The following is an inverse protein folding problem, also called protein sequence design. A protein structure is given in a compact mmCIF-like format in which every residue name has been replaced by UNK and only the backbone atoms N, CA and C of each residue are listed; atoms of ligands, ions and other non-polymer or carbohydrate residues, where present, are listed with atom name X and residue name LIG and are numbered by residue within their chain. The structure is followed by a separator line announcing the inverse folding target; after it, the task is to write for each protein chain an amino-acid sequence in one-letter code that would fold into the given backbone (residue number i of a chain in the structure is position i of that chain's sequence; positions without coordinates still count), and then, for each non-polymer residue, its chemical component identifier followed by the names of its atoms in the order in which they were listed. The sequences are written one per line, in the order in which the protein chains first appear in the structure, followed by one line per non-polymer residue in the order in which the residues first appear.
data_IF_202187063394
#
_entry.id   IF_202187063394
#
_cell.length_a   1.000
_cell.length_b   1.000
_cell.length_c   1.000
_cell.angle_alpha   90.00
_cell.angle_beta   90.00
_cell.angle_gamma   90.00
#
_symmetry.space_group_name_H-M   'P 1'
#
loop_
_entity.id
_entity.type
_entity.pdbx_description
1 polymer ?
#
# COMPACT_ATOMS: atom_id res chain seq x y z
N UNK A 1 36.99 -4.68 -10.25
CA UNK A 1 36.52 -3.21 -9.74
C UNK A 1 34.92 -4.21 -9.01
N UNK A 2 35.09 -3.30 -7.59
CA UNK A 2 33.57 -3.52 -6.58
C UNK A 2 32.84 -2.91 -7.24
N UNK A 3 31.68 -3.70 -7.75
CA UNK A 3 30.29 -3.19 -7.92
C UNK A 3 29.37 -2.64 -7.08
N UNK A 4 29.19 -1.02 -7.22
CA UNK A 4 28.25 -0.55 -5.86
C UNK A 4 26.90 -0.05 -6.59
N UNK A 5 25.79 -0.35 -6.22
CA UNK A 5 24.42 -0.49 -6.11
C UNK A 5 24.19 0.95 -5.69
N UNK A 6 23.44 1.78 -6.23
CA UNK A 6 23.04 3.16 -5.36
C UNK A 6 21.51 3.58 -5.82
N UNK A 7 20.73 2.41 -6.48
CA UNK A 7 19.49 3.14 -7.02
C UNK A 7 18.20 2.05 -6.24
N UNK A 8 18.43 2.61 -5.09
CA UNK A 8 17.84 1.63 -3.81
C UNK A 8 16.36 2.13 -4.19
N UNK A 9 15.81 3.05 -4.57
CA UNK A 9 14.50 3.96 -4.38
C UNK A 9 13.92 3.76 -5.66
N UNK A 10 14.37 2.56 -6.71
CA UNK A 10 13.83 2.12 -7.62
C UNK A 10 13.51 1.08 -7.49
N UNK A 11 14.42 0.13 -6.55
CA UNK A 11 14.17 -1.66 -6.06
C UNK A 11 15.39 -1.54 -5.07
N UNK A 12 15.37 -2.56 -4.33
CA UNK A 12 16.57 -3.39 -3.50
C UNK A 12 16.86 -4.67 -4.04
N UNK A 13 18.21 -5.27 -3.43
CA UNK A 13 18.50 -6.28 -3.37
C UNK A 13 18.06 -7.15 -2.11
N UNK A 14 17.67 -8.34 -2.52
CA UNK A 14 16.93 -9.70 -1.88
C UNK A 14 17.98 -9.49 -0.73
N UNK A 15 17.43 -9.55 0.56
CA UNK A 15 17.95 -10.45 2.29
C UNK A 15 18.51 -11.74 1.93
N UNK A 16 19.41 -12.53 2.33
CA UNK A 16 19.29 -13.39 2.54
C UNK A 16 18.49 -14.85 2.64
N UNK A 17 18.02 -13.48 3.94
CA UNK A 17 17.37 -14.77 5.14
C UNK A 17 15.93 -14.51 4.74
N UNK A 18 15.56 -13.54 3.44
CA UNK A 18 14.09 -13.68 2.68
C UNK A 18 14.53 -14.55 1.57
N UNK A 19 15.76 -15.27 0.77
CA UNK A 19 16.11 -15.62 -0.33
C UNK A 19 16.03 -17.22 0.68
N UNK A 20 16.19 -17.57 1.81
CA UNK A 20 16.05 -18.76 2.56
C UNK A 20 14.66 -19.08 3.00
N UNK A 21 14.42 -18.30 3.25
CA UNK A 21 13.06 -18.31 3.70
C UNK A 21 12.00 -19.01 2.63
N UNK A 22 11.82 -18.29 1.66
CA UNK A 22 11.43 -18.34 0.30
C UNK A 22 11.48 -19.57 -0.22
N UNK A 23 12.56 -20.09 -0.02
CA UNK A 23 13.43 -21.72 -0.75
C UNK A 23 12.52 -22.19 0.00
N UNK A 24 12.40 -22.42 1.23
CA UNK A 24 11.92 -23.38 2.15
C UNK A 24 10.49 -23.38 2.03
N UNK A 25 9.83 -22.42 1.62
CA UNK A 25 8.01 -22.46 1.04
C UNK A 25 7.66 -22.80 -0.19
N UNK A 26 9.16 -22.95 -0.64
CA UNK A 26 8.88 -22.95 -1.97
C UNK A 26 8.91 -24.65 -2.39
N UNK A 27 10.06 -24.94 -1.59
CA UNK A 27 10.16 -26.44 -1.59
C UNK A 27 9.38 -27.34 -0.80
N UNK A 28 8.85 -26.78 0.64
CA UNK A 28 7.67 -27.30 1.54
C UNK A 28 6.37 -27.57 1.58
N UNK A 29 6.02 -26.36 1.01
CA UNK A 29 4.37 -25.72 1.20
C UNK A 29 4.01 -25.23 0.02
N UNK A 30 3.97 -26.22 -0.57
CA UNK A 30 3.66 -26.26 -2.24
C UNK A 30 2.19 -26.13 -2.67
N UNK A 31 1.16 -26.82 -1.72
CA UNK A 31 -0.18 -26.72 -1.65
C UNK A 31 -0.98 -25.22 -2.30
N UNK A 32 -2.02 -25.61 -2.73
CA UNK A 32 -2.94 -24.41 -3.28
C UNK A 32 -3.69 -23.91 -1.74
N UNK A 33 -3.37 -22.91 -1.45
CA UNK A 33 -4.19 -22.54 0.02
C UNK A 33 -5.62 -22.58 -0.03
N UNK A 34 -6.51 -22.62 -1.45
CA UNK A 34 -7.84 -22.89 -1.08
C UNK A 34 -8.20 -24.36 -1.04
N UNK A 35 -6.75 -25.18 -1.11
CA UNK A 35 -7.24 -26.77 -0.69
C UNK A 35 -7.86 -26.85 0.34
N UNK A 36 -9.07 -28.01 1.09
CA UNK A 36 -9.02 -28.07 2.35
C UNK A 36 -8.50 -29.46 2.80
N UNK A 37 -7.46 -29.93 2.17
CA UNK A 37 -6.51 -31.15 2.74
C UNK A 37 -5.46 -30.33 3.19
N UNK A 38 -4.95 -31.19 3.92
CA UNK A 38 -3.15 -30.73 4.98
C UNK A 38 -2.43 -29.78 4.22
N UNK A 39 -1.91 -30.05 2.78
CA UNK A 39 -1.32 -29.56 2.31
C UNK A 39 -1.73 -28.13 1.58
N UNK A 40 -2.78 -27.38 1.52
CA UNK A 40 -3.42 -26.64 1.45
C UNK A 40 -3.85 -25.81 2.25
N UNK A 41 -4.07 -26.64 4.12
CA UNK A 41 -3.93 -25.47 5.10
C UNK A 41 -2.46 -25.26 5.28
N UNK A 42 -1.75 -25.87 5.26
CA UNK A 42 -0.39 -25.54 5.79
C UNK A 42 0.20 -24.06 4.82
N UNK A 43 0.02 -24.45 3.53
CA UNK A 43 0.15 -23.02 2.92
C UNK A 43 -0.70 -21.65 2.99
N UNK A 44 -2.51 -22.00 3.50
CA UNK A 44 -2.99 -21.00 3.53
C UNK A 44 -2.84 -20.44 5.25
N UNK A 45 -2.02 -21.06 6.24
CA UNK A 45 -1.68 -20.90 7.32
C UNK A 45 -0.28 -20.01 7.48
N UNK A 46 0.43 -19.98 6.35
CA UNK A 46 1.87 -19.58 6.45
C UNK A 46 1.17 -17.78 5.54
N UNK A 47 0.03 -17.73 4.71
CA UNK A 47 -0.27 -16.35 4.68
C UNK A 47 -1.22 -15.66 5.06
N UNK A 48 -1.81 -16.48 6.53
CA UNK A 48 -2.57 -15.80 7.77
C UNK A 48 -1.43 -15.62 8.84
N UNK A 49 -0.72 -16.10 9.33
CA UNK A 49 0.59 -15.65 9.92
C UNK A 49 1.28 -14.47 9.42
N UNK A 50 1.64 -14.48 8.21
CA UNK A 50 2.02 -13.19 7.93
C UNK A 50 1.14 -11.90 7.53
N UNK A 51 0.06 -12.43 7.59
CA UNK A 51 -1.29 -10.71 7.86
C UNK A 51 -1.50 -10.74 8.60
N UNK A 52 -1.12 -11.55 9.80
CA UNK A 52 -1.43 -11.60 11.33
C UNK A 52 0.31 -10.32 11.82
N UNK A 53 1.16 -10.55 10.81
CA UNK A 53 2.31 -10.23 11.61
C UNK A 53 2.09 -8.50 11.11
N UNK A 54 2.04 -8.63 9.65
CA UNK A 54 1.89 -7.19 9.41
C UNK A 54 0.83 -6.51 9.68
N UNK A 55 -0.18 -6.84 10.18
CA UNK A 55 -1.45 -5.78 10.47
C UNK A 55 -0.97 -5.77 12.18
N UNK A 56 -0.39 -6.46 12.94
CA UNK A 56 0.38 -6.36 14.29
C UNK A 56 1.60 -5.20 14.15
N UNK A 57 2.00 -5.25 13.35
CA UNK A 57 3.53 -4.11 12.96
C UNK A 57 2.93 -2.76 12.72
N UNK A 58 1.78 -2.76 12.40
CA UNK A 58 1.29 -0.99 11.82
C UNK A 58 -0.34 -1.05 13.18
N UNK A 59 -0.46 -1.42 13.93
CA UNK A 59 -1.78 -1.82 15.29
C UNK A 59 -2.54 -1.46 14.55
N UNK A 60 -2.90 -2.53 13.34
CA UNK A 60 -4.18 -2.63 13.02
C UNK A 60 -5.08 -4.35 12.85
N UNK A 61 -5.77 -4.49 12.04
CA UNK A 61 -6.76 -5.66 12.12
C UNK A 61 -6.42 -6.11 11.07
N UNK A 62 -5.96 -8.14 11.19
CA UNK A 62 -5.90 -8.54 10.08
C UNK A 62 -6.60 -8.74 8.82
N UNK A 63 -7.91 -8.31 9.19
CA UNK A 63 -8.79 -8.45 7.94
C UNK A 63 -8.83 -7.38 7.48
N UNK A 64 -7.87 -5.72 7.12
CA UNK A 64 -7.50 -4.53 7.07
C UNK A 64 -6.23 -4.47 5.81
N UNK A 65 -5.71 -6.05 5.66
CA UNK A 65 -4.45 -6.24 5.17
C UNK A 65 -5.05 -7.30 3.61
N UNK A 66 -4.41 -6.75 2.81
CA UNK A 66 -4.97 -7.28 1.69
C UNK A 66 -3.86 -7.84 0.87
N UNK A 67 -3.71 -8.84 0.60
CA UNK A 67 -2.44 -9.46 -0.25
C UNK A 67 -2.37 -8.77 -1.72
N UNK A 68 -1.10 -8.19 -2.61
CA UNK A 68 -1.29 -7.37 -3.84
C UNK A 68 -0.19 -8.13 -4.64
N UNK A 69 0.17 -7.81 -6.19
CA UNK A 69 0.92 -7.87 -6.52
C UNK A 69 2.49 -6.70 -6.13
N UNK A 70 1.91 -5.64 -5.55
CA UNK A 70 3.10 -4.57 -4.96
C UNK A 70 1.57 -3.27 -5.41
N UNK A 71 3.11 -2.01 -5.21
CA UNK A 71 2.26 -0.77 -4.51
C UNK A 71 1.46 -0.59 -5.86
N UNK A 72 1.86 -0.84 -7.23
CA UNK A 72 0.50 -0.52 -8.12
C UNK A 72 -0.84 -0.80 -8.30
N UNK A 73 -0.61 -2.16 -8.30
CA UNK A 73 -2.04 -2.94 -7.47
C UNK A 73 -2.37 -2.29 -6.69
N UNK A 74 -1.80 -2.41 -5.47
CA UNK A 74 -2.65 -1.83 -4.12
C UNK A 74 -3.00 -0.18 -4.51
N UNK A 75 -2.36 0.38 -5.40
CA UNK A 75 -2.56 2.17 -5.42
C UNK A 75 -4.19 1.77 -6.27
N UNK A 76 -4.01 1.13 -7.74
CA UNK A 76 -5.31 0.88 -8.46
C UNK A 76 -6.70 0.21 -7.81
N UNK A 77 -6.49 -0.78 -6.93
CA UNK A 77 -7.46 -1.25 -6.11
C UNK A 77 -8.26 -0.13 -5.40
N UNK A 78 -6.92 0.41 -4.54
CA UNK A 78 -7.74 1.72 -3.45
C UNK A 78 -8.53 2.15 -4.48
N UNK A 79 -8.07 3.14 -5.15
CA UNK A 79 -8.87 4.12 -6.35
C UNK A 79 -9.96 3.93 -6.42
N UNK A 80 -9.84 2.43 -7.16
CA UNK A 80 -11.33 1.86 -8.02
C UNK A 80 -12.22 1.61 -6.74
N UNK A 81 -11.85 1.34 -5.72
CA UNK A 81 -12.37 1.02 -4.40
C UNK A 81 -13.37 2.46 -3.72
N UNK A 82 -12.37 3.64 -3.93
CA UNK A 82 -13.12 4.97 -3.94
C UNK A 82 -14.08 5.09 -4.63
N UNK A 83 -14.28 5.21 -5.83
CA UNK A 83 -15.14 5.65 -7.03
C UNK A 83 -16.42 4.36 -6.59
N UNK A 84 -15.92 3.64 -6.38
CA UNK A 84 -17.22 2.69 -6.42
C UNK A 84 -17.74 3.13 -5.39
N UNK A 85 -17.32 3.37 -4.39
CA UNK A 85 -17.90 4.01 -3.15
C UNK A 85 -18.63 5.57 -3.59
N UNK A 86 -18.67 6.14 -4.53
CA UNK A 86 -19.14 7.21 -4.81
C UNK A 86 -18.21 8.23 -4.67
N UNK A 87 -17.09 8.71 -4.59
CA UNK A 87 -16.09 9.49 -4.20
C UNK A 87 -16.24 10.35 -6.02
N UNK A 88 -16.51 11.86 -6.03
CA UNK A 88 -16.55 12.59 -7.17
C UNK A 88 -15.21 13.06 -7.26
N UNK A 89 -14.61 13.49 -6.49
CA UNK A 89 -13.56 14.69 -6.47
C UNK A 89 -12.04 13.66 -5.98
N UNK A 90 -10.92 13.86 -6.58
CA UNK A 90 -9.65 13.32 -5.81
C UNK A 90 -8.82 14.63 -6.07
N UNK A 91 -8.75 14.78 -4.79
CA UNK A 91 -6.92 15.77 -4.14
C UNK A 91 -5.69 14.85 -4.74
N UNK A 92 -4.65 15.75 -4.94
CA UNK A 92 -3.22 14.98 -5.38
C UNK A 92 -2.71 15.82 -5.61
N UNK A 93 -1.10 15.39 -6.31
CA UNK A 93 -0.38 16.31 -6.10
C UNK A 93 0.46 16.12 -7.67
N UNK A 94 1.26 16.62 -8.54
CA UNK A 94 1.33 16.46 -9.85
C UNK A 94 2.95 15.37 -9.45
N UNK A 95 3.46 15.40 -8.63
CA UNK A 95 4.62 14.44 -7.96
C UNK A 95 4.50 12.98 -7.25
N UNK A 96 3.02 13.20 -7.47
CA UNK A 96 2.84 11.47 -7.25
C UNK A 96 3.22 10.14 -8.21
N UNK A 97 3.76 9.36 -7.70
CA UNK A 97 4.04 8.17 -8.45
C UNK A 97 3.14 8.02 -9.73
N UNK A 98 3.89 7.36 -10.62
CA UNK A 98 2.19 7.18 -11.79
C UNK A 98 1.72 6.06 -11.72
N UNK A 99 1.81 5.25 -10.42
CA UNK A 99 1.05 3.97 -10.21
C UNK A 99 -0.75 4.88 -9.53
N UNK A 100 -0.40 6.11 -9.22
CA UNK A 100 -1.58 7.01 -8.61
C UNK A 100 -2.04 7.87 -9.57
N UNK A 101 -1.10 8.98 -10.71
CA UNK A 101 -1.36 9.74 -11.69
C UNK A 101 -1.89 9.07 -12.85
N UNK A 102 -1.51 8.06 -13.24
CA UNK A 102 -2.02 7.70 -14.45
C UNK A 102 -3.92 7.29 -14.25
N UNK A 103 -3.94 5.91 -13.31
CA UNK A 103 -5.33 5.96 -13.15
C UNK A 103 -6.76 6.97 -12.79
N UNK A 104 -5.84 8.63 -11.81
CA UNK A 104 -6.49 9.13 -11.79
C UNK A 104 -6.68 9.88 -12.82
N UNK A 105 -5.74 10.71 -13.94
CA UNK A 105 -5.82 11.06 -14.92
C UNK A 105 -6.91 10.24 -15.58
N UNK A 106 -6.63 8.96 -15.96
CA UNK A 106 -7.69 8.51 -16.80
C UNK A 106 -9.13 8.50 -16.19
N UNK A 107 -9.75 8.63 -15.28
CA UNK A 107 -10.60 8.87 -14.32
C UNK A 107 -11.51 9.72 -14.64
N UNK A 108 -9.97 11.33 -14.78
CA UNK A 108 -10.73 12.76 -15.25
C UNK A 108 -10.98 12.73 -16.78
N UNK A 109 -10.12 12.08 -17.79
CA UNK A 109 -10.24 11.88 -18.89
C UNK A 109 -11.83 11.43 -18.90
N UNK A 110 -12.07 10.29 -18.47
CA UNK A 110 -13.83 9.65 -18.59
C UNK A 110 -14.54 10.18 -18.05
N UNK A 111 -14.07 11.25 -17.34
CA UNK A 111 -15.20 12.29 -16.77
C UNK A 111 -16.03 11.67 -15.57
N UNK A 112 -15.19 10.97 -14.69
CA UNK A 112 -16.04 10.06 -13.69
C UNK A 112 -15.81 11.25 -12.44
N UNK A 113 -14.28 11.61 -12.50
CA UNK A 113 -14.12 12.70 -11.04
C UNK A 113 -13.73 13.98 -11.69
N UNK A 114 -13.88 14.96 -10.73
CA UNK A 114 -13.26 16.18 -10.58
C UNK A 114 -11.73 16.11 -10.12
N UNK A 115 -10.71 16.41 -11.11
CA UNK A 115 -9.19 15.90 -10.19
C UNK A 115 -8.40 17.47 -9.95
N UNK A 116 -8.11 17.62 -8.70
CA UNK A 116 -7.22 18.83 -8.38
C UNK A 116 -6.18 18.54 -7.70
N UNK A 117 -4.98 19.22 -8.22
CA UNK A 117 -3.67 19.12 -7.77
C UNK A 117 -3.28 20.13 -6.85
N UNK A 118 -3.04 19.82 -5.92
CA UNK A 118 -2.01 21.11 -5.08
C UNK A 118 -1.25 21.45 -5.36
N UNK A 119 -1.19 22.76 -5.16
CA UNK A 119 0.45 23.29 -4.96
C UNK A 119 1.14 23.27 -4.03
N UNK A 120 2.41 23.17 -5.01
CA UNK A 120 3.42 22.42 -3.71
C UNK A 120 4.83 23.47 -4.02
N UNK A 121 5.43 23.57 -2.77
CA UNK A 121 6.64 24.62 -2.41
C UNK A 121 7.93 24.35 -3.61
N UNK A 122 9.38 24.65 -2.60
CA UNK A 122 10.30 24.21 -3.86
C UNK A 122 11.01 23.33 -2.94
N UNK A 123 10.18 22.38 -1.68
CA UNK A 123 10.32 21.69 -1.26
C UNK A 123 9.82 20.49 -1.37
N UNK A 124 8.53 20.71 -2.13
CA UNK A 124 7.75 19.52 -2.85
C UNK A 124 6.62 19.43 -1.45
N UNK A 125 6.68 20.30 -0.57
CA UNK A 125 5.27 19.99 0.39
C UNK A 125 4.22 20.62 0.05
N UNK A 126 2.72 19.92 0.12
CA UNK A 126 1.58 20.02 -0.46
C UNK A 126 0.82 21.58 0.17
N UNK A 127 0.65 22.33 -0.43
CA UNK A 127 0.10 23.42 0.35
C UNK A 127 -1.49 23.07 0.89
N UNK A 128 -1.28 22.96 2.80
CA UNK A 128 -2.29 22.78 3.10
C UNK A 128 -3.71 23.49 3.30
N UNK A 129 -3.45 25.13 3.05
CA UNK A 129 -4.26 25.84 2.91
C UNK A 129 -5.03 25.54 2.22
N UNK A 130 -4.86 25.37 0.86
CA UNK A 130 -5.70 25.28 -0.19
C UNK A 130 -6.23 24.00 -0.55
N UNK A 131 -5.57 22.72 0.59
CA UNK A 131 -5.87 21.42 1.02
C UNK A 131 -7.93 22.15 1.62
N UNK A 132 -7.43 22.35 2.69
CA UNK A 132 -8.78 22.72 3.37
C UNK A 132 -9.87 23.75 2.79
N UNK A 133 -9.24 24.59 2.00
CA UNK A 133 -10.11 25.48 1.22
C UNK A 133 -10.82 24.55 -0.37
N UNK A 134 -10.35 23.91 -0.79
CA UNK A 134 -11.07 22.82 -1.64
C UNK A 134 -12.14 22.05 -0.93
N UNK A 135 -11.35 21.31 0.58
CA UNK A 135 -12.25 20.51 1.32
C UNK A 135 -13.89 21.11 1.58
N UNK A 136 -13.62 22.48 1.89
CA UNK A 136 -14.47 23.05 1.97
C UNK A 136 -16.10 22.85 1.51
N UNK A 137 -15.80 22.56 0.01
CA UNK A 137 -16.77 22.40 -1.22
C UNK A 137 -17.30 20.95 -1.22
N UNK A 138 -18.48 20.63 -0.70
CA UNK A 138 -19.30 19.02 -0.75
C UNK A 138 -19.23 18.57 -1.88
N UNK A 139 -18.42 17.85 -1.78
CA UNK A 139 -18.06 16.89 -2.72
C UNK A 139 -17.49 15.20 -1.98
N UNK A 140 -18.20 14.33 -2.17
CA UNK A 140 -17.59 12.94 -1.49
C UNK A 140 -16.24 12.93 -2.30
N UNK A 141 -14.78 12.78 -1.59
CA UNK A 141 -13.41 13.10 -1.88
C UNK A 141 -12.44 12.46 -1.27
N UNK A 142 -11.56 12.07 -2.13
CA UNK A 142 -10.30 11.34 -1.98
C UNK A 142 -9.31 12.43 -2.07
N UNK A 143 -8.46 12.16 -0.88
CA UNK A 143 -7.19 12.89 -0.89
C UNK A 143 -6.00 11.67 -1.07
N UNK A 144 -5.29 11.96 -2.03
CA UNK A 144 -4.37 11.13 -2.18
C UNK A 144 -3.04 11.38 -2.56
N UNK A 145 -1.94 11.17 -1.38
CA UNK A 145 -0.58 12.19 -1.29
C UNK A 145 0.64 11.61 -0.71
N UNK A 146 1.68 10.67 -1.40
CA UNK A 146 2.58 10.05 -1.33
C UNK A 146 2.79 10.84 0.01
N UNK A 147 3.44 9.60 1.14
CA UNK A 147 4.27 10.12 1.89
C UNK A 147 5.62 10.24 2.05
N UNK A 148 6.75 9.81 0.95
CA UNK A 148 7.75 9.76 0.87
C UNK A 148 7.58 9.99 -0.60
N UNK A 149 8.43 10.82 -0.98
CA UNK A 149 8.44 10.95 -2.77
C UNK A 149 9.70 10.19 -3.33
N UNK A 150 9.58 9.05 -4.15
CA UNK A 150 10.95 8.56 -4.74
C UNK A 150 11.98 9.22 -5.28
N UNK A 151 11.58 10.58 -5.87
CA UNK A 151 12.70 11.58 -6.46
C UNK A 151 13.07 12.34 -5.99
N UNK A 152 12.66 13.16 -4.76
CA UNK A 152 12.78 14.04 -4.36
C UNK A 152 13.31 14.16 -2.51
N UNK A 153 12.77 12.89 -2.25
CA UNK A 153 12.56 12.79 -0.52
C UNK A 153 12.09 13.51 0.06
N UNK A 154 11.24 14.03 -0.52
CA UNK A 154 10.00 15.14 0.42
C UNK A 154 9.58 13.79 1.51
N UNK A 155 9.28 14.25 2.93
CA UNK A 155 8.30 13.22 3.94
C UNK A 155 7.56 14.41 4.03
N UNK A 156 5.88 14.04 3.57
CA UNK A 156 4.68 14.74 4.25
C UNK A 156 4.15 14.46 6.02
N UNK A 157 3.48 15.06 6.56
CA UNK A 157 2.84 15.10 7.98
C UNK A 157 1.94 14.38 8.28
N UNK A 158 1.80 12.97 7.99
CA UNK A 158 0.54 11.95 7.70
C UNK A 158 -0.59 12.39 8.87
N UNK A 159 -0.46 12.48 9.95
CA UNK A 159 -0.90 12.93 10.82
C UNK A 159 -2.09 14.27 10.97
N UNK A 160 -1.29 15.21 10.44
CA UNK A 160 -2.04 16.73 10.21
C UNK A 160 -2.60 16.54 8.99
N UNK A 161 -2.42 16.22 7.57
CA UNK A 161 -2.92 16.04 6.81
C UNK A 161 -4.38 14.98 6.90
N UNK A 162 -4.30 13.67 7.83
CA UNK A 162 -5.00 12.89 8.24
C UNK A 162 -6.51 13.41 9.10
N UNK A 163 -5.60 14.39 9.78
CA UNK A 163 -6.48 15.55 10.26
C UNK A 163 -7.52 16.43 10.20
N UNK A 164 -6.72 17.03 8.91
CA UNK A 164 -7.63 18.10 8.07
C UNK A 164 -8.89 16.75 7.42
N UNK A 165 -8.41 15.94 6.60
CA UNK A 165 -8.84 15.06 6.00
C UNK A 165 -10.45 14.74 6.92
N UNK A 166 -9.73 14.16 7.92
CA UNK A 166 -10.85 13.80 8.87
C UNK A 166 -11.89 14.62 9.18
N UNK A 167 -11.12 16.23 9.82
CA UNK A 167 -12.69 17.05 10.17
C UNK A 167 -13.49 17.76 8.62
N UNK A 168 -13.22 16.84 7.62
CA UNK A 168 -14.05 17.79 6.28
C UNK A 168 -14.90 16.45 6.05
N UNK A 169 -14.51 15.00 6.27
CA UNK A 169 -14.86 13.89 5.78
C UNK A 169 -14.77 13.38 4.41
N UNK A 170 -13.68 13.41 4.56
CA UNK A 170 -12.81 13.30 3.14
C UNK A 170 -11.81 11.63 3.46
N UNK A 171 -12.05 11.04 2.64
CA UNK A 171 -10.60 9.79 2.58
C UNK A 171 -9.49 9.96 2.32
N UNK A 172 -8.71 9.28 2.94
CA UNK A 172 -7.42 9.45 3.05
C UNK A 172 -6.68 8.51 2.50
N UNK A 173 -6.23 8.82 1.44
CA UNK A 173 -4.57 7.44 0.81
C UNK A 173 -3.58 8.20 1.23
N UNK A 174 -2.68 7.28 1.38
CA UNK A 174 -1.14 7.55 0.91
C UNK A 174 -0.42 6.80 0.18
N UNK A 175 0.36 6.53 -0.61
CA UNK A 175 1.45 5.63 -1.24
C UNK A 175 2.13 5.90 -0.11
N UNK A 176 2.84 4.58 0.33
CA UNK A 176 3.79 4.71 1.49
C UNK A 176 4.55 3.63 1.05
N UNK A 177 5.01 3.13 -0.26
CA UNK A 177 5.86 2.34 -0.80
C UNK A 177 7.66 2.92 -0.11
N UNK A 178 7.77 3.84 -0.39
CA UNK A 178 8.82 4.61 0.19
C UNK A 178 9.15 4.65 1.61
N UNK A 179 8.28 4.54 2.27
CA UNK A 179 8.34 4.15 4.18
C UNK A 179 8.70 3.02 4.65
N UNK A 180 7.48 2.47 3.96
CA UNK A 180 7.63 0.89 5.01
C UNK A 180 8.94 0.16 4.82
N UNK A 181 9.22 -0.19 5.78
CA UNK A 181 10.35 -0.95 5.90
C UNK A 181 11.76 -0.14 5.83
N UNK A 182 11.51 1.76 6.35
CA UNK A 182 12.44 2.56 6.22
C UNK A 182 12.25 3.79 7.49
N UNK A 183 10.81 3.70 8.38
CA UNK A 183 10.48 4.61 8.96
C UNK A 183 9.42 3.81 9.85
N UNK A 184 8.97 3.93 11.24
CA UNK A 184 8.03 3.43 11.74
C UNK A 184 6.81 4.25 11.24
N UNK A 185 5.73 3.06 11.62
CA UNK A 185 4.44 3.32 10.68
C UNK A 185 3.23 3.27 11.44
N UNK A 186 2.51 3.55 12.83
CA UNK A 186 1.76 3.40 13.58
C UNK A 186 0.29 4.07 13.61
N UNK A 187 -0.76 3.13 12.45
CA UNK A 187 -1.76 3.90 11.66
C UNK A 187 -2.88 3.69 12.42
N UNK A 188 -2.89 3.00 13.80
CA UNK A 188 -3.76 3.96 14.94
C UNK A 188 -3.66 5.24 15.49
N UNK A 189 -2.91 5.84 15.30
CA UNK A 189 -2.13 7.14 15.23
C UNK A 189 -3.13 8.45 14.60
N UNK A 190 -2.90 7.58 13.39
CA UNK A 190 -3.29 8.80 11.96
C UNK A 190 -4.84 8.47 11.51
N UNK A 191 -5.81 9.51 11.08
CA UNK A 191 -6.72 9.32 10.45
C UNK A 191 -6.56 9.12 9.08
N UNK A 192 -5.81 7.91 8.77
CA UNK A 192 -5.73 7.16 7.14
C UNK A 192 -6.70 5.86 6.75
N UNK A 193 -7.22 6.06 5.69
CA UNK A 193 -8.16 4.95 4.86
C UNK A 193 -7.65 4.34 4.73
N UNK A 194 -6.48 4.63 3.28
CA UNK A 194 -6.10 3.75 2.87
C UNK A 194 -4.17 3.83 2.51
N UNK A 195 -3.57 2.82 2.39
CA UNK A 195 -2.11 2.93 2.59
C UNK A 195 -1.12 1.39 1.89
N UNK A 196 -0.23 1.73 0.97
CA UNK A 196 0.06 0.91 -0.02
C UNK A 196 1.32 0.32 0.32
N UNK A 197 1.79 -0.54 -0.02
CA UNK A 197 3.24 -1.78 0.43
C UNK A 197 3.49 -2.14 -0.99
N UNK A 198 5.14 -2.27 -1.45
CA UNK A 198 6.04 -3.30 -2.18
C UNK A 198 7.08 -3.43 -1.54
N UNK A 199 7.13 -4.77 -1.46
CA UNK A 199 8.37 -5.82 -0.99
C UNK A 199 9.45 -5.14 -0.90
N UNK A 200 9.73 -5.14 -2.46
CA UNK A 200 11.18 -4.68 -3.28
C UNK A 200 11.92 -3.80 -2.66
N UNK A 201 11.02 -2.83 -2.33
CA UNK A 201 11.54 -1.38 -1.78
C UNK A 201 12.99 -1.66 -0.06
N UNK A 202 12.48 -2.88 0.20
CA UNK A 202 13.26 -2.90 1.79
C UNK A 202 13.58 -4.65 2.16
N UNK A 203 14.61 -4.72 0.88
CA UNK A 203 14.87 -5.85 0.37
C UNK A 203 14.16 -7.61 0.34
N UNK A 204 12.56 -7.07 0.27
CA UNK A 204 12.05 -7.95 0.10
C UNK A 204 11.43 -8.18 -1.55
N UNK A 205 10.92 -9.79 -2.05
CA UNK A 205 10.62 -10.01 -3.65
C UNK A 205 9.46 -9.03 -4.46
N UNK A 206 10.20 -9.21 -5.49
CA UNK A 206 9.03 -7.92 -6.97
C UNK A 206 8.00 -9.51 -7.13
N UNK A 207 7.22 -8.45 -7.10
CA UNK A 207 5.68 -9.29 -7.14
C UNK A 207 4.58 -9.26 -6.01
N UNK A 208 5.02 -8.91 -5.14
CA UNK A 208 4.26 -8.53 -3.95
C UNK A 208 4.25 -7.72 -3.33
N UNK A 209 2.90 -7.21 -2.60
CA UNK A 209 3.14 -5.70 -1.73
C UNK A 209 1.84 -6.17 -1.27
N UNK A 210 1.05 -5.03 -0.22
CA UNK A 210 -0.12 -4.88 0.36
C UNK A 210 -1.06 -3.67 0.39
N UNK A 211 -2.11 -3.71 0.43
CA UNK A 211 -3.33 -2.38 0.60
C UNK A 211 -3.69 -2.88 2.03
N UNK A 212 -3.31 -1.66 2.75
CA UNK A 212 -4.22 -1.53 4.01
C UNK A 212 -5.27 -0.58 3.60
N UNK A 213 -6.72 -1.48 4.27
CA UNK A 213 -7.89 -0.61 3.86
C UNK A 213 -8.85 -0.92 5.22
N UNK A 214 -8.79 0.93 5.59
CA UNK A 214 -9.63 0.39 6.82
C UNK A 214 -10.87 0.20 6.85
N UNK A 215 -11.66 -0.54 7.66
CA UNK A 215 -12.64 -1.47 7.85
C UNK A 215 -13.96 -0.63 8.15
N UNK A 216 -13.96 0.64 7.93
CA UNK A 216 -14.57 1.27 7.95
C UNK A 216 -15.84 1.75 6.51
N UNK A 217 -13.94 1.41 5.90
CA UNK A 217 -14.09 1.19 4.15
C UNK A 217 -14.61 0.11 3.45
N UNK A 218 -15.39 -0.20 2.11
CA UNK A 218 -15.56 -0.90 1.61
C UNK A 218 -14.42 -1.01 0.38
N UNK A 219 -14.32 -2.40 0.29
CA UNK A 219 -13.02 -2.65 -0.47
C UNK A 219 -13.78 -3.69 -2.17
N UNK A 220 -13.41 -2.75 -3.14
CA UNK A 220 -13.60 -3.98 -4.26
C UNK A 220 -12.87 -3.97 -4.96
N UNK A 221 -13.17 -5.42 -5.50
CA UNK A 221 -12.05 -6.28 -6.41
C UNK A 221 -11.43 -5.45 -8.01
N UNK A 222 -10.53 -5.39 -8.03
CA UNK A 222 -9.76 -4.74 -8.88
C UNK A 222 -9.17 -6.24 -9.84
N UNK A 223 -9.05 -7.27 -9.19
CA UNK A 223 -9.18 -8.68 -9.93
C UNK A 223 -9.81 -9.46 -9.75
N UNK A 224 -10.96 -9.48 -10.61
CA UNK A 224 -11.70 -10.34 -10.70
C UNK A 224 -11.61 -12.22 -10.87
N UNK A 225 -12.04 -12.94 -9.81
CA UNK A 225 -12.07 -14.43 -9.89
C UNK A 225 -12.49 -15.36 -8.54
N UNK A 226 -11.63 -15.84 -7.87
CA UNK A 226 -12.42 -17.04 -6.96
C UNK A 226 -12.05 -16.19 -5.75
N UNK A 227 -12.39 -16.95 -4.20
CA UNK A 227 -12.66 -16.33 -3.22
C UNK A 227 -11.25 -15.85 -2.48
N UNK A 228 -10.31 -16.01 -3.09
CA UNK A 228 -8.66 -15.45 -2.57
C UNK A 228 -9.21 -13.94 -2.20
N UNK A 229 -8.45 -13.28 -1.17
CA UNK A 229 -8.22 -12.30 -0.79
C UNK A 229 -9.67 -11.68 -0.32
N UNK A 230 -10.16 -13.20 0.39
CA UNK A 230 -11.78 -12.50 0.69
C UNK A 230 -12.74 -12.23 -0.44
N UNK A 231 -12.75 -12.62 -1.85
CA UNK A 231 -12.85 -12.61 -3.34
C UNK A 231 -12.52 -11.14 -3.76
N UNK A 232 -11.81 -10.41 -2.97
CA UNK A 232 -11.21 -9.25 -2.93
C UNK A 232 -10.50 -8.93 -4.21
N UNK A 233 -9.49 -9.78 -4.67
CA UNK A 233 -8.31 -10.19 -5.08
C UNK A 233 -8.51 -11.85 -5.48
N UNK A 234 -8.84 -12.19 -6.97
CA UNK A 234 -8.89 -13.33 -7.53
C UNK A 234 -7.38 -13.88 -8.08
N UNK A 235 -7.00 -15.05 -7.89
CA UNK A 235 -6.00 -15.66 -8.14
C UNK A 235 -5.14 -16.36 -7.08
N UNK A 236 -4.83 -17.85 -7.55
CA UNK A 236 -3.68 -18.06 -6.13
C UNK A 236 -2.68 -17.61 -6.08
N UNK A 237 -2.95 -17.49 -4.25
CA UNK A 237 -2.21 -16.70 -3.70
C UNK A 237 -0.38 -17.19 -3.80
N UNK A 238 0.46 -16.28 -3.62
CA UNK A 238 2.04 -16.44 -4.18
C UNK A 238 2.28 -16.58 -2.52
N UNK A 239 2.08 -17.92 -2.07
CA UNK A 239 2.37 -18.27 -0.37
C UNK A 239 4.04 -17.93 -0.13
N UNK A 240 5.06 -18.14 -1.08
CA UNK A 240 6.14 -18.00 -0.87
C UNK A 240 6.87 -16.55 -1.20
N UNK A 241 6.31 -15.59 -1.54
CA UNK A 241 6.37 -13.97 -1.75
C UNK A 241 5.50 -13.13 -0.78
N UNK A 242 4.29 -13.81 -0.61
CA UNK A 242 3.54 -13.37 0.89
C UNK A 242 4.62 -13.67 2.21
N UNK A 243 5.42 -14.89 2.14
CA UNK A 243 6.37 -15.16 3.49
C UNK A 243 7.80 -14.18 3.57
N UNK A 244 7.96 -14.35 1.98
CA UNK A 244 9.03 -13.64 1.98
C UNK A 244 9.00 -12.17 2.13
N UNK A 245 7.83 -11.82 2.01
CA UNK A 245 7.24 -9.83 2.52
C UNK A 245 7.40 -9.61 3.74
N UNK A 246 6.82 -10.93 4.69
CA UNK A 246 6.86 -10.70 5.72
C UNK A 246 7.81 -10.68 6.52
N UNK A 247 8.97 -11.93 6.10
CA UNK A 247 10.28 -11.78 6.44
C UNK A 247 11.53 -10.71 6.08
N UNK A 248 11.05 -9.81 5.56
CA UNK A 248 11.58 -8.77 4.51
C UNK A 248 11.59 -7.56 5.23
N UNK A 249 10.23 -7.08 6.24
CA UNK A 249 9.72 -6.43 6.84
C UNK A 249 10.01 -6.37 8.25
N UNK A 250 10.26 -7.60 8.84
CA UNK A 250 10.71 -8.13 10.37
C UNK A 250 12.20 -7.92 9.99
N UNK A 251 12.87 -8.16 9.20
CA UNK A 251 14.41 -7.70 9.49
C UNK A 251 14.71 -6.16 8.75
N UNK A 252 13.75 -5.63 8.17
CA UNK A 252 13.70 -3.70 8.15
C UNK A 252 13.16 -3.45 9.27
N UNK A 253 12.30 -3.16 10.07
CA UNK A 253 11.80 -3.08 11.15
C UNK A 253 13.09 -3.44 12.32
N UNK A 254 13.59 -4.57 12.68
CA UNK A 254 14.72 -4.83 13.59
C UNK A 254 16.10 -4.25 13.06
N UNK A 255 16.31 -3.58 12.24
CA UNK A 255 17.56 -2.92 11.93
C UNK A 255 16.91 -1.36 12.35
N UNK A 256 15.86 -1.14 12.29
CA UNK A 256 15.55 0.32 12.59
C UNK A 256 15.97 0.94 13.78
N UNK A 257 15.70 0.11 14.81
CA UNK A 257 16.36 0.33 16.15
C UNK A 257 17.50 0.53 16.60
N UNK A 258 18.94 -0.03 15.64
CA UNK A 258 20.03 0.41 15.23
C UNK A 258 20.36 1.22 14.84
#
# INVERSE_FOLDING_TARGET
MKKVYLDNAATTQLNQKVVDEMTSVLVNSYGNPSSTHFFGRDSKTIIELSRKFIANMFNVKPKEIFFTSGGTESNNMIIKSCIEQGVERIITTKIEHKAVLNPVLNLRNEKKIELEFLNIDHEGNPDLNELESLLLKPKKTLVSLMHINNEIGTMIDLKKIGSICHSHNAMFHSDTVQTIGHFPLDLSLINIDFITCSAHKFHGPKGVGFAYINEKNKAYPLIMGGEQERGLRGGTESTHNIHGLKIALEEAYNNLLD
#
